data_IF_589810226820
#
_entry.id   IF_589810226820
#
_cell.length_a   1.000
_cell.length_b   1.000
_cell.length_c   1.000
_cell.angle_alpha   90.00
_cell.angle_beta   90.00
_cell.angle_gamma   90.00
#
_symmetry.space_group_name_H-M   'P 1'
#
loop_
_entity.id
_entity.type
_entity.pdbx_description
1 polymer ?
#
# COMPACT_ATOMS: atom_id res chain seq x y z
N UNK A 1 -22.76 -3.51 -26.31
CA UNK A 1 -21.82 -4.09 -26.75
C UNK A 1 -20.61 -4.19 -25.33
N UNK A 2 -20.87 -5.82 -24.81
CA UNK A 2 -19.73 -6.12 -23.85
C UNK A 2 -18.37 -5.99 -24.07
N UNK A 3 -17.79 -5.05 -23.67
CA UNK A 3 -16.01 -5.17 -23.83
C UNK A 3 -15.53 -6.78 -22.97
N UNK A 4 -15.55 -8.06 -23.20
CA UNK A 4 -15.25 -8.98 -22.65
C UNK A 4 -13.16 -9.00 -22.20
N UNK A 5 -12.73 -8.71 -21.50
CA UNK A 5 -11.04 -8.43 -21.45
C UNK A 5 -10.23 -10.34 -22.23
N UNK A 6 -9.14 -10.13 -22.90
CA UNK A 6 -8.43 -10.83 -23.30
C UNK A 6 -8.33 -12.30 -21.97
N UNK A 7 -8.84 -13.35 -22.03
CA UNK A 7 -8.01 -14.82 -21.77
C UNK A 7 -7.03 -14.56 -21.29
N UNK A 8 -6.56 -14.96 -19.61
CA UNK A 8 -5.24 -15.14 -18.92
C UNK A 8 -5.37 -16.46 -18.74
N UNK A 9 -4.00 -16.93 -19.64
CA UNK A 9 -3.81 -18.39 -19.92
C UNK A 9 -3.43 -19.15 -18.34
N UNK A 10 -4.87 -20.00 -17.33
CA UNK A 10 -4.46 -20.83 -16.24
C UNK A 10 -5.85 -21.89 -16.27
N UNK A 11 -5.79 -22.74 -16.52
CA UNK A 11 -6.88 -23.45 -16.77
C UNK A 11 -8.20 -23.23 -15.17
N UNK A 12 -8.19 -21.37 -14.80
CA UNK A 12 -9.36 -21.26 -14.02
C UNK A 12 -10.93 -20.51 -15.19
N UNK A 13 -11.59 -21.20 -15.02
CA UNK A 13 -12.98 -20.56 -15.47
C UNK A 13 -13.27 -19.22 -15.00
N UNK A 14 -13.30 -18.57 -15.45
CA UNK A 14 -13.86 -16.98 -15.91
C UNK A 14 -15.16 -16.79 -14.97
N UNK A 15 -15.45 -16.32 -13.57
CA UNK A 15 -16.47 -16.17 -12.86
C UNK A 15 -17.40 -14.89 -13.49
N UNK A 16 -18.09 -14.30 -13.64
CA UNK A 16 -18.76 -13.12 -14.09
C UNK A 16 -19.39 -12.78 -12.36
N UNK A 17 -18.58 -11.62 -11.85
CA UNK A 17 -18.76 -10.98 -10.81
C UNK A 17 -19.12 -9.76 -10.67
N UNK A 18 -19.47 -9.34 -11.58
CA UNK A 18 -20.43 -7.71 -12.02
C UNK A 18 -21.03 -7.63 -13.04
N UNK A 19 -21.59 -6.32 -13.67
CA UNK A 19 -21.81 -5.89 -14.86
C UNK A 19 -21.82 -4.28 -14.76
N UNK A 20 -21.31 -4.05 -15.64
CA UNK A 20 -21.67 -2.56 -15.76
C UNK A 20 -22.31 -1.65 -16.72
N UNK A 21 -23.23 -0.77 -16.25
CA UNK A 21 -24.24 -0.22 -17.45
C UNK A 21 -23.78 0.89 -17.41
N UNK A 22 -24.09 0.99 -18.76
CA UNK A 22 -23.21 1.90 -19.57
C UNK A 22 -24.07 3.42 -20.13
N UNK A 23 -25.18 3.01 -19.91
CA UNK A 23 -26.47 4.20 -20.08
C UNK A 23 -26.48 5.08 -19.21
N UNK A 24 -26.32 4.62 -17.48
CA UNK A 24 -26.03 4.82 -16.20
C UNK A 24 -24.94 5.31 -15.45
N UNK A 25 -23.58 4.75 -16.10
CA UNK A 25 -22.50 4.48 -15.79
C UNK A 25 -22.71 4.22 -14.62
N UNK A 26 -23.39 3.05 -14.03
CA UNK A 26 -23.19 2.56 -12.48
C UNK A 26 -22.81 0.86 -12.75
N UNK A 27 -22.08 0.71 -11.52
CA UNK A 27 -20.70 -1.13 -11.67
C UNK A 27 -22.05 -1.57 -10.15
N UNK A 28 -22.55 -2.64 -11.12
CA UNK A 28 -23.06 -3.64 -9.73
C UNK A 28 -21.98 -5.15 -10.11
N UNK A 29 -21.84 -4.89 -8.60
CA UNK A 29 -20.92 -6.04 -8.38
C UNK A 29 -21.43 -6.97 -7.24
N UNK A 30 -20.96 -8.75 -7.33
CA UNK A 30 -21.72 -9.65 -6.75
C UNK A 30 -20.31 -9.72 -5.74
N UNK A 31 -20.25 -9.64 -4.47
CA UNK A 31 -19.03 -9.52 -3.33
C UNK A 31 -19.06 -11.01 -3.14
N UNK A 32 -19.64 -12.10 -2.62
CA UNK A 32 -19.61 -13.19 -2.93
C UNK A 32 -19.17 -14.07 -4.04
N UNK A 33 -19.25 -13.38 -5.04
CA UNK A 33 -18.29 -14.13 -5.99
C UNK A 33 -16.83 -13.69 -6.02
N UNK A 34 -16.58 -12.42 -5.83
CA UNK A 34 -15.31 -12.18 -5.79
C UNK A 34 -13.73 -12.65 -4.69
N UNK A 35 -13.42 -13.69 -5.11
CA UNK A 35 -12.14 -14.10 -4.39
C UNK A 35 -10.72 -13.10 -4.48
N UNK A 36 -9.91 -12.82 -3.50
CA UNK A 36 -9.15 -12.42 -3.50
C UNK A 36 -7.53 -13.44 -2.63
N UNK A 37 -6.75 -12.87 -3.29
CA UNK A 37 -5.31 -13.82 -3.14
C UNK A 37 -5.15 -13.82 -1.93
N UNK A 38 -4.82 -15.08 -1.11
CA UNK A 38 -4.32 -15.32 0.66
C UNK A 38 -5.83 -15.49 1.56
N UNK A 39 -6.52 -15.85 0.99
CA UNK A 39 -8.23 -15.79 1.62
C UNK A 39 -8.72 -14.30 2.53
N UNK A 40 -8.16 -13.12 1.76
CA UNK A 40 -9.13 -12.04 2.10
C UNK A 40 -10.47 -11.94 1.36
N UNK A 41 -10.95 -11.12 2.14
CA UNK A 41 -12.79 -10.65 1.88
C UNK A 41 -12.84 -9.62 1.31
N UNK A 42 -12.05 -8.23 1.54
CA UNK A 42 -11.51 -7.03 1.08
C UNK A 42 -10.62 -7.13 -0.17
N UNK A 43 -10.91 -6.00 -0.95
CA UNK A 43 -9.66 -5.58 -2.03
C UNK A 43 -8.53 -5.62 -0.98
N UNK A 44 -7.50 -6.01 -1.96
CA UNK A 44 -5.77 -5.44 -1.41
C UNK A 44 -5.85 -3.58 -0.63
N UNK A 45 -5.32 -3.01 -0.21
CA UNK A 45 -4.82 -1.85 -0.19
C UNK A 45 -4.31 -1.53 -1.81
N UNK A 46 -4.36 -0.48 -2.36
CA UNK A 46 -4.05 0.24 -3.54
C UNK A 46 -2.39 0.61 -3.47
N UNK A 47 -1.93 1.02 -2.07
CA UNK A 47 -0.83 1.57 -1.55
C UNK A 47 -0.33 0.40 -0.42
N UNK A 48 1.18 0.34 -0.90
CA UNK A 48 1.64 -0.42 0.69
C UNK A 48 1.82 0.18 1.85
N UNK A 49 1.51 -0.70 2.93
CA UNK A 49 1.62 0.42 4.02
C UNK A 49 2.91 0.48 4.26
N UNK A 50 3.84 -0.03 3.74
CA UNK A 50 5.05 1.37 4.03
C UNK A 50 5.61 2.02 3.23
N UNK A 51 4.20 2.54 2.33
CA UNK A 51 4.65 3.39 1.34
C UNK A 51 5.41 2.35 -0.10
N UNK A 52 5.06 3.13 -1.62
CA UNK A 52 5.95 2.29 -2.71
C UNK A 52 7.45 2.48 -2.79
N UNK A 53 7.84 3.05 -1.98
CA UNK A 53 9.52 2.97 -1.60
C UNK A 53 10.17 2.88 0.02
N UNK A 54 9.21 2.40 0.64
CA UNK A 54 9.78 2.28 2.05
C UNK A 54 9.11 2.97 2.98
N UNK A 55 8.82 4.55 2.57
CA UNK A 55 9.17 5.55 3.52
C UNK A 55 8.26 5.96 4.93
N UNK A 56 7.66 4.92 4.55
CA UNK A 56 6.20 4.40 6.02
C UNK A 56 6.90 3.61 6.86
N UNK A 57 7.35 2.73 6.38
CA UNK A 57 8.13 1.70 7.32
C UNK A 57 9.65 2.66 8.27
N UNK A 58 9.03 2.45 9.85
CA UNK A 58 10.69 3.08 10.30
C UNK A 58 11.65 2.38 9.95
N UNK A 59 12.96 2.99 9.42
CA UNK A 59 14.07 2.11 9.47
C UNK A 59 14.66 1.99 10.55
N UNK A 60 14.99 0.54 10.75
CA UNK A 60 15.01 0.23 12.35
C UNK A 60 13.98 0.12 12.90
N UNK A 61 13.64 -1.66 12.18
CA UNK A 61 13.76 -2.56 13.34
C UNK A 61 15.18 -3.38 13.65
N UNK A 62 15.85 -2.14 13.76
CA UNK A 62 16.83 -3.18 15.04
C UNK A 62 15.98 -2.81 16.33
N UNK A 63 16.28 -4.12 16.86
CA UNK A 63 15.24 -4.78 17.85
C UNK A 63 16.48 -4.26 19.17
N UNK A 64 15.63 -3.21 19.36
CA UNK A 64 16.30 -2.19 20.60
C UNK A 64 17.54 -1.57 20.50
N UNK A 65 18.01 -0.40 20.47
CA UNK A 65 19.29 0.09 21.02
C UNK A 65 19.13 1.79 20.97
N UNK A 66 19.19 2.54 21.78
CA UNK A 66 18.55 3.71 21.79
C UNK A 66 19.35 4.90 20.56
N UNK A 67 18.59 5.87 19.89
CA UNK A 67 19.00 7.13 19.37
C UNK A 67 19.95 7.58 19.93
N UNK A 68 20.96 7.74 19.71
CA UNK A 68 21.84 8.44 19.74
C UNK A 68 21.90 9.91 18.90
N UNK A 69 21.46 10.82 19.26
CA UNK A 69 21.22 12.38 18.40
C UNK A 69 22.99 13.11 18.87
N UNK A 70 23.67 13.02 18.04
CA UNK A 70 24.60 14.51 18.08
C UNK A 70 23.89 15.39 17.53
N UNK A 71 24.29 16.54 18.79
CA UNK A 71 23.68 18.17 19.05
C UNK A 71 25.18 17.83 18.26
N UNK A 72 25.33 18.70 17.48
CA UNK A 72 26.84 19.73 17.55
C UNK A 72 26.92 20.53 18.41
N UNK A 73 28.58 20.52 18.74
CA UNK A 73 28.79 21.29 19.99
C UNK A 73 28.93 22.69 19.42
N UNK A 74 28.11 23.78 20.10
CA UNK A 74 28.12 24.82 19.92
C UNK A 74 29.28 25.47 20.42
N UNK A 75 30.44 26.30 20.01
CA UNK A 75 31.74 26.46 20.19
C UNK A 75 30.98 27.46 20.98
N UNK A 76 32.01 27.17 22.25
CA UNK A 76 32.05 28.09 23.38
C UNK A 76 33.65 29.16 23.11
N UNK A 77 32.80 30.32 22.85
CA UNK A 77 33.57 31.90 22.52
C UNK A 77 33.28 32.15 23.18
N UNK A 78 33.35 32.15 24.96
CA UNK A 78 32.96 33.05 25.68
C UNK A 78 34.28 33.52 26.93
N UNK A 79 35.35 33.97 25.92
CA UNK A 79 36.66 34.67 26.71
C UNK A 79 36.19 35.60 27.40
N UNK A 80 36.43 35.47 29.07
CA UNK A 80 35.94 36.25 29.98
C UNK A 80 37.18 36.82 29.89
N UNK A 81 37.90 38.11 29.37
CA UNK A 81 38.63 39.16 29.94
C UNK A 81 38.07 40.54 29.82
N UNK A 82 38.25 41.45 30.75
CA UNK A 82 39.00 41.76 31.56
C UNK A 82 38.08 41.77 33.29
#
# INVERSE_FOLDING_TARGET
MVHSWPNVSGTDRLKLIGTFYSDNGSLGIFPKFVSWPGGRVTPPPDEPACGFDGEYCREGKENGDGAVFYAPALYYTAMLVP
#
